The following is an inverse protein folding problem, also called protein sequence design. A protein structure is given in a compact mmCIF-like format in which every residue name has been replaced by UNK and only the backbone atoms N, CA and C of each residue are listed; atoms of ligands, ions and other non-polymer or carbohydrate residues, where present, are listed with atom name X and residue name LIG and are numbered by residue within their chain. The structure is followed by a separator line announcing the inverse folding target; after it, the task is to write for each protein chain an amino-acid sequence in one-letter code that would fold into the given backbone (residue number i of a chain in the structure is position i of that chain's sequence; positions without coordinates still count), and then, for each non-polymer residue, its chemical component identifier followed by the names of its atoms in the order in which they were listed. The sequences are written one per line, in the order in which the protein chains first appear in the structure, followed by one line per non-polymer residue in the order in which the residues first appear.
data_IF_140516904052
#
_entry.id   IF_140516904052
#
_cell.length_a   1.000
_cell.length_b   1.000
_cell.length_c   1.000
_cell.angle_alpha   90.00
_cell.angle_beta   90.00
_cell.angle_gamma   90.00
#
_symmetry.space_group_name_H-M   'P 1'
#
loop_
_entity.id
_entity.type
_entity.pdbx_description
1 polymer ?
#
# COMPACT_ATOMS: atom_id res chain seq x y z
N UNK A 1 -26.57 3.86 -5.76
CA UNK A 1 -25.46 3.48 -5.46
C UNK A 1 -24.70 2.84 -5.72
N UNK A 2 -23.41 2.81 -5.96
CA UNK A 2 -21.89 2.08 -6.60
C UNK A 2 -21.59 1.25 -5.63
N UNK A 3 -22.29 0.20 -5.77
CA UNK A 3 -21.56 -1.17 -4.64
C UNK A 3 -19.84 -0.74 -5.88
N UNK A 4 -19.12 -0.94 -4.62
CA UNK A 4 -17.56 -1.17 -5.57
C UNK A 4 -17.50 -2.36 -6.00
N UNK A 5 -17.82 -2.49 -7.37
CA UNK A 5 -17.51 -3.64 -8.28
C UNK A 5 -15.72 -3.37 -8.60
N UNK A 6 -14.98 -3.42 -7.98
CA UNK A 6 -13.25 -3.68 -8.89
C UNK A 6 -12.93 -4.95 -8.69
N UNK A 7 -13.41 -5.81 -9.50
CA UNK A 7 -13.34 -7.06 -10.11
C UNK A 7 -12.73 -7.43 -11.46
N UNK A 8 -11.21 -6.59 -11.83
CA UNK A 8 -10.49 -7.28 -12.12
C UNK A 8 -9.09 -7.00 -11.53
N UNK A 9 -8.28 -8.02 -11.50
CA UNK A 9 -7.30 -8.22 -10.96
C UNK A 9 -5.89 -7.14 -11.74
N UNK A 10 -6.24 -7.24 -13.05
CA UNK A 10 -5.34 -6.30 -14.00
C UNK A 10 -5.09 -4.74 -13.91
N UNK A 11 -6.83 -4.80 -14.22
CA UNK A 11 -6.81 -3.23 -13.78
C UNK A 11 -6.60 -2.67 -12.54
N UNK A 12 -6.74 -3.62 -11.64
CA UNK A 12 -6.33 -2.97 -10.28
C UNK A 12 -4.50 -3.03 -10.55
N UNK A 13 -3.69 -3.77 -10.69
CA UNK A 13 -2.63 -3.88 -10.71
C UNK A 13 -1.89 -2.31 -11.83
N UNK A 14 -2.89 -2.59 -12.88
CA UNK A 14 -2.43 -0.65 -13.53
C UNK A 14 -2.69 -0.08 -12.63
N UNK A 15 -3.93 -0.10 -12.09
CA UNK A 15 -4.62 1.26 -11.62
C UNK A 15 -3.33 1.82 -10.39
N UNK A 16 -2.86 0.92 -9.39
CA UNK A 16 -1.50 1.20 -8.68
C UNK A 16 -0.58 1.60 -9.26
N UNK A 17 0.07 0.64 -10.36
CA UNK A 17 1.10 1.04 -11.23
C UNK A 17 1.18 2.86 -11.77
N UNK A 18 0.21 3.18 -11.99
CA UNK A 18 0.02 4.73 -12.14
C UNK A 18 -0.35 5.78 -11.23
N UNK A 19 -0.96 5.05 -10.09
CA UNK A 19 -0.42 6.19 -8.96
C UNK A 19 0.47 6.50 -8.36
N UNK A 20 1.88 5.29 -8.49
CA UNK A 20 3.09 5.40 -8.26
C UNK A 20 3.77 5.82 -9.04
N UNK A 21 3.35 5.81 -10.25
CA UNK A 21 3.93 6.31 -11.44
C UNK A 21 3.73 8.38 -10.80
N UNK A 22 2.61 8.88 -10.66
CA UNK A 22 2.17 10.13 -10.51
C UNK A 22 2.91 10.47 -8.98
N UNK A 23 2.91 9.74 -8.06
CA UNK A 23 3.42 9.69 -6.79
C UNK A 23 4.92 10.09 -7.14
N UNK A 24 5.50 9.34 -8.09
CA UNK A 24 7.01 9.36 -8.07
C UNK A 24 7.38 11.08 -8.74
N UNK A 25 6.36 11.32 -9.82
CA UNK A 25 6.99 12.48 -10.50
C UNK A 25 6.68 13.26 -9.31
N UNK A 26 5.79 13.86 -8.56
CA UNK A 26 5.71 14.32 -7.37
C UNK A 26 6.60 14.59 -6.49
N UNK A 27 6.95 13.48 -6.50
CA UNK A 27 8.84 13.55 -5.36
C UNK A 27 9.84 13.47 -6.10
N UNK A 28 10.19 13.96 -7.35
CA UNK A 28 11.07 14.17 -8.39
C UNK A 28 11.77 12.84 -8.98
N UNK A 29 11.52 11.77 -8.90
CA UNK A 29 11.70 10.64 -9.21
C UNK A 29 10.97 10.09 -10.09
N UNK A 30 11.47 8.81 -10.75
CA UNK A 30 11.09 8.16 -11.74
C UNK A 30 10.92 6.62 -11.36
N UNK A 31 9.50 6.29 -11.94
CA UNK A 31 9.29 4.88 -12.03
C UNK A 31 9.61 3.77 -12.72
N UNK A 32 10.24 2.90 -12.48
CA UNK A 32 10.47 1.40 -12.98
C UNK A 32 9.88 0.21 -12.77
N UNK A 33 9.41 -0.58 -13.84
CA UNK A 33 8.37 -1.58 -13.45
C UNK A 33 9.31 -2.48 -13.78
N UNK A 34 9.86 -3.29 -12.37
CA UNK A 34 10.58 -4.74 -12.79
C UNK A 34 9.66 -6.11 -13.51
N UNK A 35 10.68 -7.04 -13.97
CA UNK A 35 10.12 -8.25 -14.93
C UNK A 35 10.87 -9.32 -14.31
N UNK A 36 10.16 -10.44 -13.97
CA UNK A 36 10.69 -11.51 -13.18
C UNK A 36 10.88 -12.02 -12.24
N UNK A 37 10.16 -11.41 -11.44
CA UNK A 37 10.18 -11.90 -9.69
C UNK A 37 10.83 -11.21 -9.00
N UNK A 38 11.35 -9.56 -8.95
CA UNK A 38 12.56 -8.78 -8.34
C UNK A 38 11.66 -8.13 -7.38
N UNK A 39 10.91 -6.92 -7.67
CA UNK A 39 9.61 -6.20 -7.34
C UNK A 39 8.65 -5.93 -7.84
N UNK A 40 7.70 -5.06 -8.10
CA UNK A 40 6.53 -4.94 -8.94
C UNK A 40 7.14 -3.65 -9.47
N UNK A 41 7.87 -1.94 -8.80
CA UNK A 41 8.10 -1.50 -9.19
C UNK A 41 9.31 -0.84 -8.47
N UNK A 42 10.54 0.34 -8.94
CA UNK A 42 11.47 0.87 -8.27
C UNK A 42 10.90 2.33 -8.39
N UNK A 43 11.23 3.38 -7.55
CA UNK A 43 11.14 4.11 -7.87
C UNK A 43 12.82 4.99 -7.72
N UNK A 44 13.33 6.07 -8.27
CA UNK A 44 14.39 6.07 -8.57
C UNK A 44 14.80 8.01 -8.99
N UNK A 45 15.68 8.31 -8.30
CA UNK A 45 15.96 9.47 -8.30
C UNK A 45 17.07 9.67 -9.69
N UNK A 46 17.30 10.54 -10.39
CA UNK A 46 17.77 10.99 -12.06
C UNK A 46 19.49 10.38 -11.64
N UNK A 47 19.92 10.82 -10.19
CA UNK A 47 21.23 10.62 -9.96
C UNK A 47 21.43 8.71 -10.06
N UNK A 48 20.68 7.82 -9.79
CA UNK A 48 20.43 6.48 -9.89
C UNK A 48 20.37 6.40 -8.08
N UNK A 49 19.95 7.05 -7.16
CA UNK A 49 19.83 6.77 -5.86
C UNK A 49 18.34 6.44 -5.80
N UNK A 50 17.86 5.09 -5.29
CA UNK A 50 16.79 4.86 -5.23
C UNK A 50 16.06 5.24 -3.92
N UNK A 51 14.76 5.82 -4.17
CA UNK A 51 13.82 5.99 -3.25
C UNK A 51 13.50 4.97 -2.68
N UNK A 52 12.63 3.94 -3.43
CA UNK A 52 12.07 3.06 -2.55
C UNK A 52 11.65 1.72 -3.93
N UNK A 53 11.59 0.65 -3.40
CA UNK A 53 10.66 -0.86 -4.02
C UNK A 53 9.61 -0.73 -3.51
N UNK A 54 8.99 -1.12 -4.50
CA UNK A 54 7.99 -1.10 -3.97
C UNK A 54 7.18 -2.69 -4.50
N UNK A 55 6.35 -3.40 -3.21
CA UNK A 55 5.71 -4.39 -4.01
C UNK A 55 4.29 -3.91 -4.23
N UNK A 56 2.99 -4.32 -4.27
CA UNK A 56 1.84 -4.63 -4.44
C UNK A 56 0.94 -6.64 -4.50
N UNK A 57 0.61 -6.65 -3.34
CA UNK A 57 -0.37 -7.81 -3.34
C UNK A 57 -1.84 -7.80 -3.14
N UNK A 58 -2.78 -8.14 -4.19
CA UNK A 58 -3.91 -8.12 -3.62
C UNK A 58 -4.16 -9.76 -2.72
N UNK A 59 -3.65 -10.50 -3.05
CA UNK A 59 -3.87 -11.41 -2.00
C UNK A 59 -3.76 -11.01 -0.05
N UNK A 60 -4.24 -11.79 0.78
CA UNK A 60 -4.25 -11.13 2.03
C UNK A 60 -2.73 -11.26 2.48
N UNK A 61 -2.77 -10.60 3.39
CA UNK A 61 -0.77 -10.05 3.73
C UNK A 61 -0.96 -10.99 4.60
N UNK A 62 -1.73 -11.69 5.22
CA UNK A 62 -1.56 -12.98 6.51
C UNK A 62 -1.32 -13.95 5.79
N UNK A 63 -1.43 -14.36 4.75
CA UNK A 63 -1.51 -15.75 4.12
C UNK A 63 0.19 -15.92 4.05
N UNK A 64 0.64 -17.36 4.18
CA UNK A 64 2.00 -17.74 3.92
C UNK A 64 2.86 -17.47 2.39
N UNK A 65 1.87 -17.93 1.60
CA UNK A 65 1.98 -17.62 0.38
C UNK A 65 2.13 -16.24 -0.13
N UNK A 66 2.30 -14.97 0.61
CA UNK A 66 2.91 -13.51 0.37
C UNK A 66 4.19 -13.47 1.06
N UNK A 67 4.99 -13.59 0.16
CA UNK A 67 6.51 -13.27 0.44
C UNK A 67 7.02 -12.04 0.03
N UNK A 68 5.99 -11.06 -0.68
CA UNK A 68 6.45 -10.02 -0.74
C UNK A 68 7.25 -8.85 0.19
N UNK A 69 7.33 -8.99 1.53
CA UNK A 69 7.35 -7.95 2.87
C UNK A 69 9.25 -9.05 3.09
N UNK A 70 9.41 -9.94 2.69
CA UNK A 70 10.96 -10.69 2.58
C UNK A 70 11.21 -10.61 1.21
N UNK A 71 11.21 -10.09 0.31
CA UNK A 71 11.55 -9.56 -1.30
C UNK A 71 12.20 -8.26 -0.82
N UNK A 72 10.79 -7.23 -0.38
CA UNK A 72 11.35 -6.07 0.09
C UNK A 72 12.91 -5.85 1.13
N UNK A 73 12.40 -6.74 2.01
CA UNK A 73 13.61 -6.50 3.26
C UNK A 73 15.07 -7.19 2.51
N UNK A 74 14.49 -8.33 1.74
CA UNK A 74 16.43 -7.84 1.24
C UNK A 74 16.71 -7.08 0.36
N UNK A 75 16.25 -6.00 -0.04
CA UNK A 75 16.15 -5.08 -0.57
C UNK A 75 16.64 -3.55 0.35
N UNK A 76 16.27 -3.91 1.44
CA UNK A 76 16.20 -2.84 2.42
C UNK A 76 17.24 -1.94 2.81
N UNK A 77 18.50 -2.43 2.44
CA UNK A 77 19.93 -1.63 2.45
C UNK A 77 19.57 -0.97 1.51
N UNK A 78 19.07 -0.77 0.28
CA UNK A 78 19.67 -0.32 -1.21
C UNK A 78 18.83 0.62 -1.24
N UNK A 79 17.31 1.00 -0.95
CA UNK A 79 17.04 2.33 -0.57
C UNK A 79 16.62 2.98 0.46
N UNK A 80 16.00 4.03 0.34
CA UNK A 80 15.63 5.11 1.50
C UNK A 80 14.54 4.65 2.29
N UNK A 81 13.63 4.28 1.86
CA UNK A 81 12.50 3.12 3.20
C UNK A 81 12.03 2.37 1.42
N UNK A 82 11.14 1.28 2.07
CA UNK A 82 10.66 -0.19 1.59
C UNK A 82 9.30 0.77 1.41
N UNK A 83 8.10 0.37 -0.08
CA UNK A 83 6.89 0.63 -0.19
C UNK A 83 6.38 -0.88 0.14
N UNK A 84 5.09 -1.26 1.01
CA UNK A 84 3.99 -2.10 0.62
C UNK A 84 2.47 -1.86 0.67
N UNK A 85 1.82 -2.39 -0.65
CA UNK A 85 0.34 -2.08 -0.97
C UNK A 85 0.06 -3.62 -0.42
N UNK A 86 -0.97 -3.49 0.27
CA UNK A 86 -1.88 -4.81 0.41
C UNK A 86 -2.93 -4.57 1.48
N UNK A 87 -3.59 -6.20 1.12
CA UNK A 87 -5.30 -6.06 1.45
C UNK A 87 -5.39 -7.00 2.98
N UNK A 88 -6.00 -6.86 3.88
CA UNK A 88 -6.67 -7.84 4.67
C UNK A 88 -8.31 -7.76 5.34
N UNK A 89 -8.46 -8.88 5.54
CA UNK A 89 -10.15 -8.75 5.86
C UNK A 89 -9.93 -7.85 7.64
N UNK A 90 -10.62 -6.89 7.84
CA UNK A 90 -10.71 -6.38 9.12
C UNK A 90 -10.28 -7.12 10.22
N UNK A 91 -11.02 -7.94 10.47
CA UNK A 91 -10.46 -9.07 11.50
C UNK A 91 -8.85 -9.45 11.57
N UNK A 92 -8.30 -9.57 10.63
CA UNK A 92 -7.30 -9.95 10.60
C UNK A 92 -5.85 -9.25 10.87
N UNK A 93 -6.37 -7.93 10.67
CA UNK A 93 -5.38 -6.87 10.83
C UNK A 93 -4.37 -7.24 12.33
N UNK A 94 -4.76 -7.37 13.52
CA UNK A 94 -3.70 -7.70 14.35
C UNK A 94 -2.49 -8.34 13.71
N UNK A 95 -2.83 -9.61 12.70
CA UNK A 95 -2.15 -10.43 12.94
C UNK A 95 -0.91 -10.46 11.72
N UNK A 96 -1.80 -9.13 10.66
CA UNK A 96 -1.06 -9.13 9.70
C UNK A 96 0.15 -8.53 10.35
N UNK A 97 0.02 -7.23 11.00
CA UNK A 97 0.60 -6.13 11.64
C UNK A 97 1.58 -6.89 12.59
N UNK A 98 1.15 -7.78 12.95
CA UNK A 98 1.69 -9.27 13.84
C UNK A 98 3.29 -9.80 13.27
N UNK A 99 2.42 -10.05 12.12
CA UNK A 99 3.74 -11.03 11.17
C UNK A 99 4.86 -9.61 10.49
N UNK A 100 3.87 -8.69 10.11
CA UNK A 100 5.12 -7.68 9.62
C UNK A 100 6.11 -6.93 10.27
N UNK A 101 5.54 -7.12 11.95
CA UNK A 101 6.38 -6.59 12.86
C UNK A 101 7.58 -7.76 13.17
N UNK A 102 7.14 -9.04 13.16
CA UNK A 102 8.59 -9.97 13.01
C UNK A 102 9.51 -9.97 12.00
N UNK A 103 8.65 -10.11 10.88
CA UNK A 103 9.43 -10.06 9.28
C UNK A 103 10.59 -9.00 9.63
N UNK A 104 10.29 -7.53 9.69
CA UNK A 104 10.77 -6.33 10.08
C UNK A 104 11.40 -5.57 11.08
N UNK A 105 11.34 -6.38 11.91
CA UNK A 105 12.10 -6.29 12.68
C UNK A 105 13.42 -5.91 13.13
N UNK A 106 14.41 -6.40 12.55
CA UNK A 106 15.76 -6.32 11.95
C UNK A 106 16.02 -5.62 10.57
N UNK A 107 15.26 -4.85 10.04
CA UNK A 107 15.40 -4.00 8.75
C UNK A 107 16.07 -2.68 9.40
N UNK A 108 17.52 -2.84 8.12
CA UNK A 108 18.14 -1.58 8.54
C UNK A 108 17.01 0.02 7.90
N UNK A 109 16.72 -0.09 7.03
CA UNK A 109 15.77 0.73 6.57
C UNK A 109 14.00 0.46 6.64
N UNK A 110 13.71 1.93 6.94
CA UNK A 110 12.18 1.67 7.39
C UNK A 110 11.02 1.04 6.31
N UNK A 111 10.03 0.16 6.54
CA UNK A 111 8.75 0.26 5.66
C UNK A 111 7.55 1.12 6.01
N UNK A 112 7.23 1.75 5.01
CA UNK A 112 5.59 2.12 4.79
C UNK A 112 5.03 1.09 4.47
N UNK A 113 3.77 0.58 5.13
CA UNK A 113 2.72 -0.32 4.78
C UNK A 113 1.41 0.42 4.36
N UNK A 114 1.04 0.69 3.20
CA UNK A 114 -0.11 0.83 2.99
C UNK A 114 -1.41 -0.53 2.87
N UNK A 115 -2.14 -0.55 3.91
CA UNK A 115 -2.66 -1.78 4.21
C UNK A 115 -4.82 -1.27 4.04
N UNK A 116 -4.95 -1.97 3.27
CA UNK A 116 -6.68 -1.86 3.06
C UNK A 116 -7.09 -2.73 3.56
N UNK A 117 -7.90 -2.61 4.22
CA UNK A 117 -8.88 -3.68 5.02
C UNK A 117 -10.19 -3.78 4.46
N UNK A 118 -11.01 -4.85 4.33
CA UNK A 118 -11.91 -4.98 3.97
C UNK A 118 -13.07 -6.27 4.82
N UNK A 119 -13.70 -6.03 4.17
CA UNK A 119 -14.90 -7.24 4.75
C UNK A 119 -15.57 -7.65 3.59
N UNK A 120 -15.84 -9.27 3.39
CA UNK A 120 -16.31 -10.05 2.59
C UNK A 120 -17.74 -9.84 2.30
N UNK A 121 -18.05 -9.68 0.72
CA UNK A 121 -19.29 -9.76 0.80
C UNK A 121 -19.92 -10.81 -0.06
N UNK A 122 -18.93 -11.45 -0.67
CA UNK A 122 -19.69 -12.83 -1.73
C UNK A 122 -18.04 -13.51 -1.86
N UNK A 123 -17.98 -14.78 -2.12
CA UNK A 123 -16.55 -15.47 -2.26
C UNK A 123 -15.56 -14.16 -3.03
N UNK A 124 -15.73 -13.73 -4.13
CA UNK A 124 -14.84 -12.89 -4.99
C UNK A 124 -15.37 -11.30 -4.40
N UNK A 125 -15.88 -10.70 -3.82
CA UNK A 125 -16.00 -9.39 -3.69
C UNK A 125 -15.53 -8.65 -2.08
N UNK A 126 -14.93 -7.81 -1.90
CA UNK A 126 -14.49 -7.07 -1.07
C UNK A 126 -14.93 -6.03 -1.13
N UNK A 127 -15.87 -5.60 -0.22
CA UNK A 127 -16.03 -4.28 0.78
C UNK A 127 -15.21 -3.40 1.05
N UNK A 128 -14.33 -2.43 0.75
CA UNK A 128 -13.51 -1.72 1.60
C UNK A 128 -13.48 -1.22 2.40
N UNK A 129 -13.00 -0.60 3.64
CA UNK A 129 -13.29 0.10 4.68
C UNK A 129 -12.39 1.08 5.09
N UNK A 130 -10.95 0.83 4.97
CA UNK A 130 -10.10 1.81 5.14
C UNK A 130 -8.91 1.45 4.82
N UNK A 131 -8.24 2.39 4.55
CA UNK A 131 -6.95 2.72 4.31
C UNK A 131 -6.24 3.04 5.41
N UNK A 132 -5.00 1.91 5.97
CA UNK A 132 -4.43 2.20 7.34
C UNK A 132 -2.74 2.06 6.62
N UNK A 133 -2.16 3.10 6.87
CA UNK A 133 -0.50 3.64 6.44
C UNK A 133 0.43 3.08 8.05
N UNK A 134 1.09 2.26 7.92
CA UNK A 134 1.61 1.98 9.18
C UNK A 134 3.06 2.13 8.50
N UNK A 135 4.02 2.19 9.44
CA UNK A 135 5.56 2.78 9.62
C UNK A 135 6.36 1.45 10.25
N UNK A 136 7.52 1.45 9.73
CA UNK A 136 7.64 0.25 10.85
C UNK A 136 9.08 0.58 10.19
N UNK A 137 9.95 0.97 11.50
CA UNK A 137 11.45 1.59 11.71
C UNK A 137 12.13 0.59 12.93
N UNK A 138 13.32 -0.04 13.02
CA UNK A 138 13.94 0.28 14.24
C UNK A 138 13.43 -0.89 15.05
N UNK A 139 12.35 -1.86 14.31
CA UNK A 139 12.05 -2.96 15.67
C UNK A 139 10.65 -2.37 15.58
N UNK A 140 10.32 -1.02 15.60
CA UNK A 140 9.66 -0.39 16.37
C UNK A 140 8.28 -0.08 15.15
N UNK A 141 6.96 -0.06 15.43
CA UNK A 141 5.55 -0.29 14.66
C UNK A 141 4.77 1.58 15.19
N UNK A 142 4.25 2.36 14.12
CA UNK A 142 3.68 2.89 13.81
C UNK A 142 2.42 3.31 13.17
N UNK A 143 1.34 3.45 13.24
CA UNK A 143 0.43 3.55 12.81
C UNK A 143 0.40 4.92 12.71
N UNK A 144 0.24 5.87 10.90
CA UNK A 144 0.65 7.18 10.65
C UNK A 144 -1.15 7.40 10.28
N UNK A 145 -1.60 6.65 9.77
CA UNK A 145 -2.67 7.37 8.88
C UNK A 145 -3.98 6.65 8.93
N UNK A 146 -4.76 6.66 9.09
CA UNK A 146 -6.18 6.09 8.82
C UNK A 146 -7.01 6.93 8.33
N UNK A 147 -7.79 6.46 7.27
CA UNK A 147 -9.14 7.18 6.48
C UNK A 147 -9.85 6.14 5.93
N UNK A 148 -10.74 6.46 5.51
CA UNK A 148 -12.07 5.84 4.74
C UNK A 148 -10.87 4.54 3.06
N UNK A 149 -11.18 4.06 2.99
CA UNK A 149 -10.68 3.40 1.58
C UNK A 149 -11.25 3.68 0.18
N UNK A 150 -12.71 4.33 0.33
CA UNK A 150 -13.65 4.50 -0.49
C UNK A 150 -14.17 6.16 -0.25
N UNK A 151 -13.22 7.09 -0.97
CA UNK A 151 -13.15 8.52 0.08
C UNK A 151 -14.67 8.93 -0.56
N UNK A 152 -15.08 8.40 -1.86
CA UNK A 152 -16.68 8.54 -2.01
C UNK A 152 -18.01 8.24 -1.68
N UNK A 153 -17.64 7.02 -0.68
CA UNK A 153 -18.60 6.91 0.64
C UNK A 153 -18.42 7.89 2.09
N UNK A 154 -17.51 8.59 1.96
CA UNK A 154 -17.65 10.18 2.55
C UNK A 154 -18.79 11.05 1.79
N UNK A 155 -19.99 11.59 2.79
CA UNK A 155 -20.95 12.14 2.14
C UNK A 155 -20.06 13.05 1.52
N UNK A 156 -20.25 13.50 0.17
CA UNK A 156 -19.59 14.67 -1.17
C UNK A 156 -20.18 16.29 -0.28
N UNK A 157 -21.67 16.13 0.43
CA UNK A 157 -22.66 16.75 1.03
C UNK A 157 -21.58 17.91 1.75
N UNK A 158 -20.46 17.07 2.85
CA UNK A 158 -19.76 18.46 3.40
C UNK A 158 -19.10 19.40 2.57
N UNK A 159 -18.65 19.01 1.35
CA UNK A 159 -17.35 19.60 1.04
C UNK A 159 -18.56 20.98 -0.46
N UNK A 160 -19.69 20.82 -0.08
CA UNK A 160 -20.60 21.77 -1.15
C UNK A 160 -21.22 22.72 0.27
N UNK A 161 -21.26 22.96 1.04
CA UNK A 161 -22.01 23.54 2.35
C UNK A 161 -20.67 24.83 2.59
N UNK A 162 -19.75 25.20 2.56
CA UNK A 162 -19.43 26.37 2.50
C UNK A 162 -20.12 26.96 1.16
N UNK A 163 -20.55 27.76 1.63
CA UNK A 163 -20.64 28.83 0.74
C UNK A 163 -19.46 29.79 0.56
N UNK A 164 -19.01 29.87 -1.17
CA UNK A 164 -17.63 31.04 -1.00
C UNK A 164 -17.96 32.01 0.08
N UNK A 165 -16.38 31.74 0.77
CA UNK A 165 -16.11 32.73 1.89
C UNK A 165 -16.15 33.77 0.65
N UNK A 166 -16.92 35.19 1.18
CA UNK A 166 -16.93 36.49 0.54
C UNK A 166 -16.11 37.30 1.68
#
# INVERSE_FOLDING_TARGET
MFKGEYINRSNWTIHVGLVMRECAKLMGARTFFEQGGRTDAVLQYPDNQILTYVEWEYNQADRDSVNELDKLLEKNDKCYFSTFISYCQHENINIVIEKTSRIWSEASRPLIFFLITYEPQTKKRRHFLELRTYFFSNGKRKLVRKQPALPWDIEQRKYNVEEDAG
#
